data_IF_640969365183
#
_entry.id   IF_640969365183
#
_cell.length_a   1.000
_cell.length_b   1.000
_cell.length_c   1.000
_cell.angle_alpha   90.00
_cell.angle_beta   90.00
_cell.angle_gamma   90.00
#
_symmetry.space_group_name_H-M   'P 1'
#
loop_
_entity.id
_entity.type
_entity.pdbx_description
1 polymer ?
#
# COMPACT_ATOMS: atom_id res chain seq x y z
N UNK A 1 -19.29 3.64 25.91
CA UNK A 1 -19.24 5.05 25.11
C UNK A 1 -17.94 5.47 25.84
N UNK A 2 -17.10 5.87 25.39
CA UNK A 2 -15.65 6.43 25.75
C UNK A 2 -15.89 8.25 25.45
N UNK A 3 -15.42 8.85 26.33
CA UNK A 3 -15.62 10.62 25.91
C UNK A 3 -13.90 10.83 26.18
N UNK A 4 -13.11 11.35 25.53
CA UNK A 4 -12.01 12.24 25.38
C UNK A 4 -11.97 13.78 26.03
N UNK A 5 -11.02 14.61 25.72
CA UNK A 5 -11.03 16.14 25.56
C UNK A 5 -9.84 16.47 24.44
N UNK A 6 -9.41 18.05 24.34
CA UNK A 6 -9.13 18.78 23.18
C UNK A 6 -7.54 18.32 23.62
N UNK A 7 -6.64 17.34 24.31
CA UNK A 7 -5.66 16.91 24.59
C UNK A 7 -5.02 15.51 23.72
N UNK A 8 -3.98 15.25 23.71
CA UNK A 8 -3.61 14.00 23.33
C UNK A 8 -3.52 13.35 24.50
N UNK A 9 -4.50 11.95 24.34
CA UNK A 9 -4.88 11.14 25.10
C UNK A 9 -4.24 9.40 24.27
N UNK A 10 -4.20 8.59 25.24
CA UNK A 10 -3.97 7.47 25.58
C UNK A 10 -5.58 6.34 25.57
N UNK A 11 -6.10 5.84 24.29
CA UNK A 11 -6.97 5.03 24.90
C UNK A 11 -6.44 3.11 24.94
N UNK A 12 -7.11 2.60 25.96
CA UNK A 12 -6.94 1.40 26.22
C UNK A 12 -7.47 0.28 25.91
N UNK A 13 -8.24 -0.10 24.95
CA UNK A 13 -9.49 -1.11 24.76
C UNK A 13 -8.95 -2.54 25.06
N UNK A 14 -9.68 -3.21 26.14
CA UNK A 14 -9.06 -4.69 26.17
C UNK A 14 -9.89 -5.57 25.21
N UNK A 15 -10.56 -7.01 25.48
CA UNK A 15 -11.54 -8.18 25.38
C UNK A 15 -12.80 -7.45 25.72
N UNK A 16 -13.60 -6.75 25.14
CA UNK A 16 -15.06 -6.58 25.31
C UNK A 16 -16.07 -7.49 24.59
N UNK A 17 -16.41 -8.05 24.73
CA UNK A 17 -17.90 -8.09 24.02
C UNK A 17 -18.99 -7.33 23.09
N UNK A 18 -19.04 -6.16 24.54
CA UNK A 18 -19.35 -5.47 24.04
C UNK A 18 -19.25 -3.62 22.90
N UNK A 19 -20.30 -3.77 22.22
CA UNK A 19 -19.86 -3.02 20.97
C UNK A 19 -19.01 -1.45 21.87
N UNK A 20 -17.88 -1.14 21.52
CA UNK A 20 -17.33 0.46 22.26
C UNK A 20 -17.44 1.41 21.14
N UNK A 21 -17.72 2.28 21.70
CA UNK A 21 -17.56 3.72 20.85
C UNK A 21 -16.89 4.84 21.40
N UNK A 22 -15.82 5.34 20.60
CA UNK A 22 -14.96 6.57 21.64
C UNK A 22 -14.59 7.94 20.63
N UNK A 23 -15.19 8.88 21.39
CA UNK A 23 -15.24 10.35 21.06
C UNK A 23 -13.14 10.88 21.96
N UNK A 24 -12.91 10.79 21.13
CA UNK A 24 -11.97 11.45 21.49
C UNK A 24 -11.66 12.79 21.59
N UNK A 25 -12.19 13.77 20.44
CA UNK A 25 -12.53 15.04 20.40
C UNK A 25 -11.72 15.75 19.54
N UNK A 26 -10.36 15.90 20.17
CA UNK A 26 -8.90 15.98 19.54
C UNK A 26 -8.37 16.47 20.00
N UNK A 27 -7.08 16.90 19.53
CA UNK A 27 -5.58 16.47 20.22
C UNK A 27 -5.05 15.13 19.06
N UNK A 28 -4.02 14.85 19.01
CA UNK A 28 -3.06 13.82 18.49
C UNK A 28 -3.38 12.63 19.69
N UNK A 29 -3.91 11.76 19.06
CA UNK A 29 -4.59 10.70 20.17
C UNK A 29 -4.57 9.21 19.80
N UNK A 30 -3.91 8.36 20.72
CA UNK A 30 -3.64 6.86 20.45
C UNK A 30 -4.81 5.68 20.76
N UNK A 31 -5.28 5.04 20.21
CA UNK A 31 -6.25 4.07 20.85
C UNK A 31 -5.72 2.75 20.36
N UNK A 32 -5.30 2.10 21.39
CA UNK A 32 -4.67 0.92 21.59
C UNK A 32 -6.08 -0.41 22.24
N UNK A 33 -6.97 -1.04 20.36
CA UNK A 33 -7.23 -2.04 20.87
C UNK A 33 -7.25 -3.17 20.59
N UNK A 34 -7.43 -4.72 21.55
CA UNK A 34 -7.62 -5.19 21.86
C UNK A 34 -8.25 -6.12 21.85
N UNK A 35 -9.06 -6.83 20.63
CA UNK A 35 -10.20 -8.03 20.88
C UNK A 35 -9.70 -9.31 21.16
N UNK A 36 -10.40 -10.14 21.05
CA UNK A 36 -10.56 -12.03 20.80
C UNK A 36 -10.85 -12.79 19.90
N UNK A 37 -9.99 -13.87 19.48
CA UNK A 37 -10.13 -14.33 18.55
C UNK A 37 -11.96 -15.23 17.79
N UNK A 38 -12.79 -14.52 18.25
CA UNK A 38 -14.12 -15.38 18.41
C UNK A 38 -14.83 -14.09 17.02
N UNK A 39 -14.10 -12.74 17.18
CA UNK A 39 -14.99 -11.82 16.34
C UNK A 39 -16.10 -11.40 17.03
N UNK A 40 -16.44 -11.36 18.17
CA UNK A 40 -17.46 -10.45 18.81
C UNK A 40 -17.36 -8.87 18.84
N UNK A 41 -15.89 -8.69 19.27
CA UNK A 41 -15.29 -7.10 19.71
C UNK A 41 -15.93 -6.45 18.03
N UNK A 42 -16.47 -4.94 19.00
CA UNK A 42 -16.21 -3.86 17.68
C UNK A 42 -16.38 -2.70 18.27
N UNK A 43 -15.36 -1.83 17.70
CA UNK A 43 -14.85 -0.85 18.19
C UNK A 43 -15.30 0.36 16.82
N UNK A 44 -15.98 1.50 17.77
CA UNK A 44 -16.48 2.28 16.32
C UNK A 44 -15.21 3.84 16.92
N UNK A 45 -14.47 4.38 16.61
CA UNK A 45 -13.44 5.54 16.87
C UNK A 45 -13.69 6.63 16.11
N UNK A 46 -14.12 7.85 16.59
CA UNK A 46 -13.79 9.48 15.70
C UNK A 46 -13.35 9.94 15.97
N UNK A 47 -11.94 9.89 15.54
CA UNK A 47 -10.76 10.89 15.92
C UNK A 47 -11.01 12.45 15.79
N UNK A 48 -11.94 12.82 14.75
CA UNK A 48 -11.63 14.47 15.17
C UNK A 48 -10.95 15.25 14.51
N UNK A 49 -10.24 15.94 15.30
CA UNK A 49 -8.99 17.25 15.04
C UNK A 49 -7.87 16.56 15.27
N UNK A 50 -6.40 16.46 14.77
CA UNK A 50 -5.59 15.66 15.54
C UNK A 50 -4.87 15.10 13.82
N UNK A 51 -3.80 14.15 14.52
CA UNK A 51 -3.32 13.06 14.38
C UNK A 51 -2.90 11.90 15.03
N UNK A 52 -4.34 11.58 14.34
CA UNK A 52 -4.79 10.12 15.66
C UNK A 52 -3.84 8.65 14.86
N UNK A 53 -3.65 7.90 16.30
CA UNK A 53 -3.32 6.65 15.97
C UNK A 53 -4.18 6.13 16.28
N UNK A 54 -4.74 4.86 15.61
CA UNK A 54 -5.07 3.66 15.98
C UNK A 54 -4.86 1.99 15.60
N UNK A 55 -4.26 1.53 16.73
CA UNK A 55 -3.51 0.15 16.74
C UNK A 55 -4.86 -0.58 16.95
N UNK A 56 -4.78 -1.47 16.51
CA UNK A 56 -6.20 -3.18 16.41
C UNK A 56 -5.74 -4.16 16.14
N UNK A 57 -5.77 -4.71 17.03
CA UNK A 57 -5.73 -6.98 16.91
C UNK A 57 -6.52 -7.43 17.10
N UNK A 58 -6.82 -8.42 16.67
CA UNK A 58 -7.87 -9.39 16.84
C UNK A 58 -9.35 -8.44 17.22
N UNK A 59 -9.50 -7.51 15.97
CA UNK A 59 -10.87 -6.72 16.39
C UNK A 59 -11.44 -6.28 15.12
N UNK A 60 -12.62 -6.43 15.10
CA UNK A 60 -13.67 -5.44 13.87
C UNK A 60 -14.08 -4.55 14.40
N UNK A 61 -14.05 -3.09 13.27
CA UNK A 61 -14.63 -2.08 13.47
C UNK A 61 -14.58 -0.81 12.53
N UNK A 62 -15.01 0.12 12.97
CA UNK A 62 -14.51 1.66 11.98
C UNK A 62 -14.18 2.88 12.78
N UNK A 63 -12.84 3.00 11.83
CA UNK A 63 -12.47 4.49 12.76
C UNK A 63 -12.64 5.62 11.26
N UNK A 64 -13.25 6.62 11.98
CA UNK A 64 -13.00 7.88 11.57
C UNK A 64 -11.66 8.77 11.28
N UNK A 65 -10.94 8.60 10.69
CA UNK A 65 -9.47 9.76 11.56
C UNK A 65 -10.25 11.19 11.09
N UNK A 66 -10.55 11.75 10.19
CA UNK A 66 -11.02 13.32 10.78
C UNK A 66 -10.15 14.18 9.57
N UNK A 67 -10.16 14.87 10.42
CA UNK A 67 -8.90 16.05 10.34
C UNK A 67 -7.52 16.01 10.91
N UNK A 68 -6.56 15.74 9.90
CA UNK A 68 -4.90 15.52 10.13
C UNK A 68 -4.36 14.47 9.55
N UNK A 69 -3.18 13.63 9.74
CA UNK A 69 -2.48 12.71 9.23
C UNK A 69 -2.92 11.78 9.97
N UNK A 70 -3.72 10.41 9.83
CA UNK A 70 -4.30 9.64 10.63
C UNK A 70 -3.39 8.23 10.42
N UNK A 71 -3.30 7.56 10.99
CA UNK A 71 -2.58 6.10 11.16
C UNK A 71 -3.75 5.07 11.41
N UNK A 72 -4.11 3.86 10.66
CA UNK A 72 -4.23 2.66 11.14
C UNK A 72 -3.93 1.53 11.21
N UNK A 73 -3.36 1.04 11.77
CA UNK A 73 -2.50 -0.47 11.94
C UNK A 73 -3.38 -1.42 12.34
N UNK A 74 -3.57 -2.41 11.59
CA UNK A 74 -4.84 -3.43 11.98
C UNK A 74 -3.99 -4.54 11.88
N UNK A 75 -3.73 -5.76 12.55
CA UNK A 75 -2.69 -6.53 12.76
C UNK A 75 -4.07 -8.17 12.05
N UNK A 76 -5.23 -8.00 13.04
CA UNK A 76 -5.87 -9.14 13.00
C UNK A 76 -7.77 -8.40 12.69
N UNK A 77 -8.55 -8.49 11.83
CA UNK A 77 -9.52 -8.36 11.92
C UNK A 77 -10.53 -7.62 11.01
N UNK A 78 -11.66 -7.08 10.52
CA UNK A 78 -11.54 -6.26 9.99
C UNK A 78 -12.44 -4.78 10.26
N UNK A 79 -11.80 -3.90 9.55
CA UNK A 79 -12.23 -2.25 9.51
C UNK A 79 -12.52 -1.77 8.37
N UNK A 80 -13.76 -1.23 8.55
CA UNK A 80 -13.77 0.13 7.65
C UNK A 80 -12.94 1.56 8.15
N UNK A 81 -12.25 1.88 7.20
CA UNK A 81 -11.33 2.95 7.14
C UNK A 81 -11.91 4.46 6.70
N UNK A 82 -12.38 5.66 7.31
CA UNK A 82 -12.66 6.65 6.75
C UNK A 82 -11.34 7.56 7.39
N UNK A 83 -10.40 7.96 6.45
CA UNK A 83 -9.26 8.79 7.00
C UNK A 83 -9.58 10.27 6.91
N UNK A 84 -11.00 10.94 6.09
CA UNK A 84 -11.11 12.11 6.14
C UNK A 84 -10.41 12.95 5.73
N UNK A 85 -9.71 14.31 5.92
CA UNK A 85 -8.86 15.02 5.61
C UNK A 85 -7.52 14.88 6.01
N UNK A 86 -6.76 15.31 5.03
CA UNK A 86 -4.67 14.86 4.99
C UNK A 86 -4.12 13.76 4.28
N UNK A 87 -3.09 13.31 4.68
CA UNK A 87 -2.18 12.00 4.40
C UNK A 87 -2.48 10.79 5.01
N UNK A 88 -3.12 9.98 5.15
CA UNK A 88 -3.65 8.90 6.27
C UNK A 88 -2.96 8.10 5.53
N UNK A 89 -2.76 7.01 6.69
CA UNK A 89 -1.87 5.71 6.32
C UNK A 89 -2.32 4.66 7.19
N UNK A 90 -2.79 3.95 6.06
CA UNK A 90 -3.61 2.60 6.19
C UNK A 90 -2.48 1.39 6.57
N UNK A 91 -1.82 0.79 7.33
CA UNK A 91 -0.79 -0.39 7.60
C UNK A 91 -2.11 -1.88 7.58
N UNK A 92 -1.93 -2.87 6.90
CA UNK A 92 -2.85 -4.30 7.32
C UNK A 92 -1.72 -5.26 7.47
N UNK A 93 -1.87 -6.12 9.04
CA UNK A 93 -0.98 -7.22 8.87
C UNK A 93 -1.80 -8.54 8.73
N UNK A 94 -2.16 -8.62 8.00
CA UNK A 94 -3.06 -9.71 7.76
C UNK A 94 -3.78 -9.75 6.22
N UNK A 95 -4.26 -10.95 5.90
CA UNK A 95 -4.60 -11.33 4.57
C UNK A 95 -6.25 -10.87 5.06
N UNK A 96 -6.63 -9.60 4.41
CA UNK A 96 -7.89 -8.51 4.32
C UNK A 96 -8.61 -9.36 3.57
N UNK A 97 -9.37 -10.57 3.33
CA UNK A 97 -10.80 -10.67 2.46
C UNK A 97 -11.48 -9.80 2.07
N UNK A 98 -11.87 -8.72 3.01
CA UNK A 98 -13.02 -8.03 2.63
C UNK A 98 -12.67 -6.46 3.64
N UNK A 99 -11.81 -5.75 2.59
CA UNK A 99 -11.37 -4.33 3.31
C UNK A 99 -11.96 -3.48 2.33
N UNK A 100 -12.60 -2.71 3.26
CA UNK A 100 -13.11 -1.28 2.73
C UNK A 100 -12.86 -0.27 3.15
N UNK A 101 -12.25 0.83 1.87
CA UNK A 101 -11.61 1.77 2.33
C UNK A 101 -12.10 2.81 1.52
N UNK A 102 -12.83 3.95 2.46
CA UNK A 102 -13.78 4.92 2.00
C UNK A 102 -12.44 6.42 2.82
N UNK A 103 -11.41 6.20 2.06
CA UNK A 103 -10.84 7.81 2.35
C UNK A 103 -11.16 9.04 1.11
N UNK A 104 -11.79 9.86 2.14
CA UNK A 104 -11.87 11.15 1.05
C UNK A 104 -10.33 12.14 0.99
N UNK A 105 -9.47 11.40 1.74
CA UNK A 105 -8.47 12.23 1.55
C UNK A 105 -7.25 11.26 0.48
N UNK A 106 -5.75 11.82 0.56
CA UNK A 106 -4.81 10.64 0.01
C UNK A 106 -4.35 9.20 1.51
N UNK A 107 -4.62 8.50 0.58
CA UNK A 107 -4.23 7.02 1.45
C UNK A 107 -2.71 6.80 0.85
N UNK A 108 -1.90 7.00 1.78
CA UNK A 108 -0.06 7.04 1.32
C UNK A 108 0.00 5.47 0.98
N UNK A 109 -0.40 4.24 1.98
CA UNK A 109 0.20 3.19 1.64
C UNK A 109 -0.74 2.46 2.16
N UNK A 110 -1.12 1.23 1.40
CA UNK A 110 -1.52 -0.20 2.09
C UNK A 110 -0.51 -1.51 1.66
N UNK A 111 -0.24 -1.99 2.39
CA UNK A 111 0.88 -3.16 2.91
C UNK A 111 -0.03 -4.16 3.52
N UNK A 112 0.14 -5.33 2.74
CA UNK A 112 -0.63 -6.59 3.04
C UNK A 112 0.78 -7.07 3.54
N UNK A 113 0.72 -8.00 5.12
CA UNK A 113 2.05 -9.24 5.43
C UNK A 113 1.20 -9.82 4.66
N UNK A 114 1.98 -10.44 3.47
CA UNK A 114 2.04 -11.97 3.02
C UNK A 114 2.59 -13.04 3.96
N UNK A 115 1.64 -13.19 4.71
CA UNK A 115 2.05 -14.08 5.62
C UNK A 115 1.96 -15.56 4.91
N UNK A 116 2.62 -15.84 4.10
CA UNK A 116 3.09 -16.69 3.29
C UNK A 116 4.03 -17.71 4.65
N UNK A 117 2.92 -18.37 5.28
CA UNK A 117 3.47 -19.12 5.82
C UNK A 117 2.84 -20.78 4.89
N UNK A 118 3.68 -20.90 3.82
CA UNK A 118 3.94 -22.12 2.87
C UNK A 118 4.95 -22.12 3.86
N UNK A 119 4.80 -23.26 4.64
CA UNK A 119 5.77 -24.07 5.20
C UNK A 119 6.31 -25.26 4.45
N UNK A 120 6.86 -24.70 3.54
CA UNK A 120 7.61 -26.12 2.50
C UNK A 120 8.01 -27.71 2.99
N UNK A 121 7.17 -27.71 3.73
CA UNK A 121 6.66 -29.19 3.85
C UNK A 121 6.85 -30.25 2.93
N UNK A 122 7.28 -30.26 1.75
CA UNK A 122 7.06 -31.96 1.35
C UNK A 122 6.59 -32.02 0.32
N UNK A 123 6.76 -31.64 -0.94
CA UNK A 123 5.98 -31.88 -2.47
C UNK A 123 6.68 -31.74 -3.73
N UNK A 124 8.24 -32.61 -3.52
CA UNK A 124 9.40 -32.16 -4.47
C UNK A 124 8.38 -33.17 -6.03
N UNK A 125 7.23 -32.18 -6.52
CA UNK A 125 7.25 -32.59 -8.00
C UNK A 125 7.15 -31.76 -8.68
N UNK A 126 8.01 -30.78 -9.05
CA UNK A 126 8.14 -29.67 -10.17
C UNK A 126 8.92 -30.26 -11.60
N UNK A 127 7.39 -30.87 -12.35
CA UNK A 127 7.82 -30.97 -13.47
C UNK A 127 8.37 -29.52 -14.43
N UNK A 128 9.07 -30.06 -15.64
CA UNK A 128 10.20 -28.70 -16.20
C UNK A 128 9.01 -28.29 -17.05
N UNK A 129 8.92 -26.82 -16.91
CA UNK A 129 8.11 -26.23 -17.98
C UNK A 129 8.88 -26.00 -19.07
N UNK A 130 8.38 -26.26 -19.99
CA UNK A 130 9.03 -26.20 -21.54
C UNK A 130 9.34 -24.69 -22.07
N UNK A 131 10.00 -24.16 -21.97
CA UNK A 131 9.58 -22.83 -22.33
C UNK A 131 9.61 -22.95 -24.38
N UNK A 132 8.33 -22.63 -24.88
CA UNK A 132 7.70 -22.51 -25.75
C UNK A 132 8.58 -20.92 -26.01
N UNK A 133 9.49 -20.84 -27.00
CA UNK A 133 10.15 -20.05 -27.78
C UNK A 133 9.38 -19.42 -28.58
N UNK A 134 9.37 -17.54 -28.54
CA UNK A 134 8.53 -17.34 -29.86
C UNK A 134 9.38 -17.45 -31.35
N UNK A 135 8.62 -17.66 -31.97
CA UNK A 135 9.05 -17.41 -33.64
C UNK A 135 9.73 -16.13 -34.06
N UNK A 136 11.20 -16.12 -34.11
CA UNK A 136 11.49 -15.28 -35.12
C UNK A 136 12.09 -15.46 -36.16
N UNK A 137 11.95 -16.00 -37.25
CA UNK A 137 12.59 -16.34 -38.43
C UNK A 137 13.56 -15.58 -38.79
N UNK A 138 14.61 -15.37 -38.28
CA UNK A 138 15.11 -14.91 -39.27
C UNK A 138 16.00 -15.42 -40.55
N UNK A 139 15.28 -14.21 -42.00
CA UNK A 139 16.08 -14.06 -43.31
C UNK A 139 17.04 -14.71 -43.96
N UNK A 140 16.34 -15.70 -44.79
CA UNK A 140 18.20 -16.41 -45.51
C UNK A 140 19.47 -15.74 -45.97
N UNK A 141 20.41 -15.97 -45.79
CA UNK A 141 21.50 -15.69 -46.37
C UNK A 141 22.22 -16.42 -47.47
N UNK A 142 22.04 -16.42 -48.65
CA UNK A 142 22.77 -16.91 -49.36
C UNK A 142 24.13 -17.08 -49.46
N UNK A 143 25.28 -17.88 -49.72
CA UNK A 143 26.52 -17.64 -50.10
C UNK A 143 26.65 -16.45 -51.32
N UNK A 144 27.91 -16.12 -51.05
CA UNK A 144 28.71 -15.82 -52.06
C UNK A 144 29.85 -15.06 -51.62
N UNK A 145 31.27 -15.33 -52.26
CA UNK A 145 32.19 -14.53 -51.51
C UNK A 145 33.14 -14.30 -53.32
N UNK A 146 33.69 -12.92 -53.19
CA UNK A 146 33.88 -12.30 -53.86
C UNK A 146 34.34 -10.73 -54.52
N UNK A 147 34.81 -9.90 -54.15
CA UNK A 147 35.64 -9.14 -54.93
C UNK A 147 34.96 -7.12 -55.22
N UNK A 148 36.51 -6.40 -54.99
CA UNK A 148 36.43 -4.85 -55.21
C UNK A 148 35.90 -4.00 -54.48
N UNK A 149 36.61 -3.66 -54.12
CA UNK A 149 37.67 -2.13 -54.40
C UNK A 149 36.75 -0.65 -54.75
N UNK A 150 37.26 0.36 -53.67
CA UNK A 150 37.04 1.33 -53.91
C UNK A 150 35.70 2.21 -53.63
N UNK A 151 35.74 3.53 -53.13
CA UNK A 151 36.25 4.67 -52.89
C UNK A 151 35.61 5.50 -51.97
N UNK A 152 35.66 6.28 -50.88
CA UNK A 152 35.64 7.32 -49.74
C UNK A 152 35.61 8.46 -50.30
N UNK A 153 34.06 9.40 -50.70
CA UNK A 153 34.50 10.57 -50.45
C UNK A 153 33.94 11.36 -49.01
N UNK A 154 34.35 12.51 -48.58
CA UNK A 154 34.12 13.19 -47.72
C UNK A 154 32.94 14.54 -48.10
N UNK A 155 31.63 14.59 -47.05
CA UNK A 155 31.46 15.89 -46.88
C UNK A 155 30.87 15.82 -45.25
N UNK A 156 31.42 16.68 -44.42
CA UNK A 156 30.86 18.04 -43.79
C UNK A 156 29.70 18.28 -43.32
N UNK A 157 29.63 18.86 -41.91
CA UNK A 157 28.65 19.14 -41.39
C UNK A 157 27.80 20.33 -41.47
N UNK A 158 27.22 21.00 -41.51
CA UNK A 158 26.08 22.01 -41.46
C UNK A 158 26.51 23.08 -40.32
N UNK A 159 26.81 24.56 -40.60
CA UNK A 159 27.20 25.66 -39.65
C UNK A 159 26.12 26.10 -38.31
N UNK A 160 26.72 26.51 -37.44
CA UNK A 160 25.61 27.67 -36.88
C UNK A 160 25.91 28.83 -37.40
N UNK A 161 24.38 29.50 -37.00
CA UNK A 161 24.73 31.27 -37.51
C UNK A 161 25.39 31.42 -36.03
N UNK A 162 25.34 32.82 -36.42
CA UNK A 162 26.17 33.85 -35.43
C UNK A 162 25.34 34.95 -35.09
N UNK A 163 25.52 35.63 -33.89
CA UNK A 163 24.96 36.75 -33.52
C UNK A 163 25.13 38.06 -34.35
N UNK A 164 23.97 38.43 -34.31
CA UNK A 164 24.39 40.40 -34.85
C UNK A 164 23.52 41.37 -33.73
N UNK A 165 24.38 42.11 -32.95
CA UNK A 165 23.80 43.01 -32.48
C UNK A 165 23.70 44.12 -33.47
N UNK A 166 22.64 44.97 -32.88
CA UNK A 166 22.21 46.19 -33.64
C UNK A 166 20.94 46.61 -32.74
#
# INVERSE_FOLDING_TARGET
>A
MVQGTSATEIFTIGEDDDPIEIYPNGGDDLFNVTGDDDSFNQVTVFGGNGNEALNATFTNGTFFGGAGNDTLDVVNGRFVFDGGTGVDILNLGASIGDLRIDSRGVVATISSRDDDDDDDDDDDDAAPVQAAAPAATMTTMMTTRAGGSATCPSRRPPSRPSSSAG
#
